data_IF_282496606483
#
_entry.id   IF_282496606483
#
_cell.length_a   1.000
_cell.length_b   1.000
_cell.length_c   1.000
_cell.angle_alpha   90.00
_cell.angle_beta   90.00
_cell.angle_gamma   90.00
#
_symmetry.space_group_name_H-M   'P 1'
#
loop_
_entity.id
_entity.type
_entity.pdbx_description
1 polymer ?
#
# COMPACT_ATOMS: atom_id res chain seq x y z
N UNK A 1 -15.21 -10.16 -4.77
CA UNK A 1 -14.72 -9.46 -3.67
C UNK A 1 -12.96 -8.88 -4.03
N UNK A 2 -12.71 -7.77 -4.04
CA UNK A 2 -11.25 -7.94 -3.94
C UNK A 2 -11.30 -7.54 -2.45
N UNK A 3 -10.12 -8.66 -2.21
CA UNK A 3 -9.12 -8.53 -1.07
C UNK A 3 -8.22 -6.93 -0.93
N UNK A 4 -8.91 -6.40 0.23
CA UNK A 4 -8.11 -5.11 0.17
C UNK A 4 -7.69 -5.43 1.74
N UNK A 5 -6.36 -4.97 2.01
CA UNK A 5 -5.64 -4.78 2.77
C UNK A 5 -5.56 -3.27 3.78
N UNK A 6 -5.21 -3.24 4.96
CA UNK A 6 -4.36 -2.03 5.45
C UNK A 6 -3.54 -1.83 5.55
N UNK A 7 -3.12 -0.06 5.40
CA UNK A 7 -1.51 0.20 5.50
C UNK A 7 -0.66 -0.70 6.12
N UNK A 8 -1.10 -0.82 7.52
CA UNK A 8 -0.29 -1.47 8.57
C UNK A 8 0.08 -2.76 7.66
N UNK A 9 -0.75 -3.94 7.31
CA UNK A 9 -0.88 -4.99 6.78
C UNK A 9 0.21 -5.05 5.58
N UNK A 10 0.09 -4.29 4.63
CA UNK A 10 0.85 -3.49 3.40
C UNK A 10 2.63 -3.39 3.99
N UNK A 11 2.41 -2.75 4.95
CA UNK A 11 3.97 -2.10 5.55
C UNK A 11 4.56 -3.73 6.07
N UNK A 12 3.89 -4.54 6.44
CA UNK A 12 4.21 -5.52 6.86
C UNK A 12 4.85 -6.81 6.14
N UNK A 13 3.73 -6.84 4.78
CA UNK A 13 4.21 -8.06 3.81
C UNK A 13 5.20 -7.25 2.85
N UNK A 14 5.10 -6.22 3.01
CA UNK A 14 6.04 -5.00 2.15
C UNK A 14 7.69 -5.22 3.13
N UNK A 15 7.67 -5.47 4.26
CA UNK A 15 8.91 -6.06 5.08
C UNK A 15 9.53 -3.57 5.30
N UNK A 16 8.59 -3.21 5.04
CA UNK A 16 9.04 -1.85 5.06
C UNK A 16 8.50 -1.12 6.68
N UNK A 17 8.95 0.35 7.23
CA UNK A 17 7.82 1.15 7.60
C UNK A 17 6.61 1.47 7.24
N UNK A 18 5.95 1.79 8.44
CA UNK A 18 4.35 2.43 7.93
C UNK A 18 4.56 4.04 7.21
N UNK A 19 5.87 4.78 7.85
CA UNK A 19 6.19 6.04 6.87
C UNK A 19 6.60 6.11 5.65
N UNK A 20 7.51 4.69 5.75
CA UNK A 20 7.91 4.26 4.17
C UNK A 20 6.94 4.20 3.09
N UNK A 21 5.87 3.60 3.27
CA UNK A 21 4.43 3.52 2.38
C UNK A 21 4.00 4.63 2.54
N UNK A 22 4.04 5.60 3.98
CA UNK A 22 3.12 6.91 3.43
C UNK A 22 4.31 7.75 2.95
N UNK A 23 5.25 8.18 2.80
CA UNK A 23 6.00 8.34 1.62
C UNK A 23 5.85 8.47 -0.01
N UNK A 24 6.10 6.78 0.14
CA UNK A 24 5.39 6.51 -1.38
C UNK A 24 3.98 7.10 -2.00
N UNK A 25 2.89 7.01 -1.00
CA UNK A 25 1.88 7.70 -1.45
C UNK A 25 2.13 9.13 -1.73
N UNK A 26 2.62 9.67 -0.80
CA UNK A 26 2.90 11.07 -0.80
C UNK A 26 3.51 11.56 -1.98
N UNK A 27 4.59 10.85 -2.47
CA UNK A 27 5.59 11.25 -3.63
C UNK A 27 5.02 10.48 -5.10
N UNK A 28 3.84 10.05 -4.94
CA UNK A 28 2.74 9.44 -5.77
C UNK A 28 3.12 7.83 -6.37
N UNK A 29 4.23 7.29 -6.12
CA UNK A 29 5.11 6.40 -6.49
C UNK A 29 3.71 4.88 -6.03
N UNK A 30 3.10 5.63 -4.73
CA UNK A 30 2.21 4.11 -4.28
C UNK A 30 0.72 4.76 -4.50
N UNK A 31 -0.08 4.48 -5.23
CA UNK A 31 -1.79 5.04 -5.44
C UNK A 31 -2.49 3.90 -4.75
N UNK A 32 -2.65 4.71 -3.15
CA UNK A 32 -3.90 3.77 -2.43
C UNK A 32 -5.39 4.04 -2.91
N UNK A 33 -6.34 3.04 -2.80
CA UNK A 33 -7.45 3.06 -2.57
C UNK A 33 -8.44 3.12 -1.28
N UNK A 34 -9.33 4.19 -1.59
CA UNK A 34 -10.16 4.97 -0.44
C UNK A 34 -11.13 3.50 -0.07
N UNK A 35 -11.73 2.97 1.25
CA UNK A 35 -12.42 2.33 1.66
C UNK A 35 -13.86 3.46 1.67
N UNK A 36 -14.98 2.72 1.91
CA UNK A 36 -16.02 3.46 2.08
C UNK A 36 -16.30 4.09 3.28
N UNK A 37 -15.61 3.97 4.15
CA UNK A 37 -15.45 4.58 5.89
C UNK A 37 -14.22 5.58 5.41
N UNK A 38 -13.94 5.67 4.38
CA UNK A 38 -12.44 7.00 3.90
C UNK A 38 -11.63 6.58 4.42
N UNK A 39 -11.49 5.08 5.19
CA UNK A 39 -9.70 4.00 5.38
C UNK A 39 -9.11 4.03 4.06
N UNK A 40 -7.57 4.03 3.97
CA UNK A 40 -6.50 3.91 3.39
C UNK A 40 -6.71 2.45 2.91
N UNK A 41 -6.92 1.72 1.89
CA UNK A 41 -6.99 0.42 1.49
C UNK A 41 -5.86 0.18 0.47
N UNK A 42 -5.13 -1.12 0.57
CA UNK A 42 -4.51 -1.40 -0.81
C UNK A 42 -5.23 -3.06 -1.09
N UNK A 43 -5.48 -2.68 -2.61
CA UNK A 43 -5.90 -4.55 -3.46
C UNK A 43 -4.84 -4.93 -4.24
N UNK A 44 -4.97 -6.43 -2.91
CA UNK A 44 -4.11 -7.42 -3.13
C UNK A 44 -3.78 -7.50 -4.64
N UNK A 45 -4.31 -7.47 -5.09
CA UNK A 45 -4.50 -7.89 -6.98
C UNK A 45 -3.10 -6.82 -7.71
N UNK A 46 -3.00 -5.30 -7.03
CA UNK A 46 -2.32 -4.50 -7.39
C UNK A 46 -0.56 -4.37 -6.95
N UNK A 47 -0.66 -5.56 -5.68
CA UNK A 47 0.70 -5.69 -4.78
C UNK A 47 1.22 -5.98 -6.09
N UNK A 48 1.65 -7.27 -7.16
CA UNK A 48 2.56 -7.25 -8.17
C UNK A 48 3.39 -6.52 -8.96
N UNK A 49 1.98 -5.17 -9.50
CA UNK A 49 2.99 -4.06 -9.78
C UNK A 49 3.99 -2.57 -8.87
N UNK A 50 3.97 -3.26 -7.77
CA UNK A 50 4.99 -2.44 -6.75
C UNK A 50 6.20 -2.41 -7.47
N UNK A 51 6.32 -1.53 -7.89
CA UNK A 51 8.17 -1.68 -8.19
C UNK A 51 8.81 -2.28 -6.91
N UNK A 52 9.91 -3.13 -7.51
CA UNK A 52 10.82 -3.42 -6.33
C UNK A 52 11.87 -2.41 -5.89
N UNK A 53 12.01 -2.72 -4.58
CA UNK A 53 12.69 -1.86 -3.79
C UNK A 53 13.97 -2.27 -4.36
N UNK A 54 15.14 -1.36 -4.76
CA UNK A 54 16.46 -0.84 -5.15
C UNK A 54 16.87 -0.95 -3.93
N UNK A 55 17.39 -1.50 -3.27
CA UNK A 55 18.93 -1.10 -2.00
C UNK A 55 20.13 -0.46 -2.85
#
# INVERSE_FOLDING_TARGET
>A
MYETISLNNFANIMGVSRRTVESWIAKGSLTPTKAVDGKIVFNLEHIRDIPSIKE
#
